data_IF_226476980475
#
_entry.id   IF_226476980475
#
_cell.length_a   1.000
_cell.length_b   1.000
_cell.length_c   1.000
_cell.angle_alpha   90.00
_cell.angle_beta   90.00
_cell.angle_gamma   90.00
#
_symmetry.space_group_name_H-M   'P 1'
#
loop_
_entity.id
_entity.type
_entity.pdbx_description
1 polymer ?
#
# COMPACT_ATOMS: atom_id res chain seq x y z
N UNK A 1 -14.39 -1.82 -26.45
CA UNK A 1 -15.02 -1.20 -25.71
C UNK A 1 -16.04 -1.98 -24.83
N UNK A 2 -16.77 -1.50 -23.54
CA UNK A 2 -17.53 -2.80 -22.94
C UNK A 2 -18.33 -1.44 -22.32
N UNK A 3 -19.79 -2.20 -21.87
CA UNK A 3 -20.89 -1.64 -20.98
C UNK A 3 -20.57 -1.47 -19.63
N UNK A 4 -20.33 -0.04 -19.07
CA UNK A 4 -19.75 0.77 -17.84
C UNK A 4 -21.27 0.41 -16.89
N UNK A 5 -21.48 -0.41 -15.85
CA UNK A 5 -22.78 -1.19 -15.06
C UNK A 5 -22.85 -0.29 -14.29
N UNK A 6 -21.67 0.65 -13.35
CA UNK A 6 -21.62 1.48 -12.59
C UNK A 6 -20.36 1.78 -12.04
N UNK A 7 -20.10 2.96 -11.33
CA UNK A 7 -19.28 3.46 -10.67
C UNK A 7 -19.11 3.61 -9.47
N UNK A 8 -18.02 2.80 -8.59
CA UNK A 8 -17.92 2.24 -7.34
C UNK A 8 -16.76 3.37 -6.82
N UNK A 9 -16.32 3.24 -5.77
CA UNK A 9 -15.73 4.52 -4.89
C UNK A 9 -14.72 3.28 -4.50
N UNK A 10 -13.45 3.65 -3.75
CA UNK A 10 -12.48 2.59 -3.02
C UNK A 10 -12.09 3.44 -2.22
N UNK A 11 -11.34 3.07 -1.03
CA UNK A 11 -10.89 3.67 0.12
C UNK A 11 -9.45 2.91 0.25
N UNK A 12 -8.37 3.66 -0.43
CA UNK A 12 -6.75 3.59 -0.12
C UNK A 12 -6.15 3.23 1.12
N UNK A 13 -5.15 3.05 1.57
CA UNK A 13 -4.47 3.10 2.91
C UNK A 13 -4.08 4.12 3.51
N UNK A 14 -4.38 5.38 2.81
CA UNK A 14 -3.74 6.53 3.00
C UNK A 14 -5.67 7.35 3.05
N UNK A 15 -6.16 6.43 3.37
CA UNK A 15 -7.88 7.08 3.21
C UNK A 15 -8.38 7.85 1.63
N UNK A 16 -7.48 8.35 0.50
CA UNK A 16 -7.93 8.63 -1.03
C UNK A 16 -9.06 7.56 -1.12
N UNK A 17 -10.21 8.35 -1.64
CA UNK A 17 -11.16 7.58 -2.07
C UNK A 17 -11.27 8.24 -3.68
N UNK A 18 -10.94 6.45 -4.36
CA UNK A 18 -10.39 6.83 -5.60
C UNK A 18 -12.03 6.04 -6.31
N UNK A 19 -12.38 6.73 -7.40
CA UNK A 19 -13.81 6.14 -7.84
C UNK A 19 -12.92 4.81 -9.27
N UNK A 20 -14.21 3.73 -9.51
CA UNK A 20 -13.78 3.06 -10.58
C UNK A 20 -14.61 2.51 -11.55
N UNK A 21 -14.73 2.23 -12.25
CA UNK A 21 -15.47 1.85 -13.25
C UNK A 21 -15.81 0.10 -13.05
N UNK A 22 -17.58 -0.04 -12.81
CA UNK A 22 -17.56 -1.90 -12.98
C UNK A 22 -18.17 -1.65 -14.43
N UNK A 23 -17.71 -2.61 -14.79
CA UNK A 23 -18.06 -3.09 -16.25
C UNK A 23 -18.46 -4.48 -16.65
N UNK A 24 -19.08 -4.60 -17.55
CA UNK A 24 -18.96 -6.37 -18.46
C UNK A 24 -18.10 -6.52 -18.57
N UNK A 25 -17.44 -8.13 -18.49
CA UNK A 25 -16.27 -8.73 -18.70
C UNK A 25 -15.67 -8.25 -20.04
N UNK A 26 -14.70 -7.48 -20.44
CA UNK A 26 -13.49 -7.79 -21.66
C UNK A 26 -12.37 -8.14 -21.76
N UNK A 27 -12.36 -8.88 -22.81
CA UNK A 27 -10.84 -9.25 -22.77
C UNK A 27 -9.75 -7.62 -23.59
N UNK A 28 -8.70 -7.44 -22.96
CA UNK A 28 -7.93 -6.45 -22.84
C UNK A 28 -6.45 -6.88 -23.06
N UNK A 29 -5.85 -7.03 -23.97
CA UNK A 29 -4.45 -7.35 -24.08
C UNK A 29 -4.29 -8.74 -22.99
N UNK A 30 -5.20 -9.69 -23.46
CA UNK A 30 -4.77 -10.93 -23.08
C UNK A 30 -5.41 -11.35 -21.40
N UNK A 31 -5.68 -10.34 -21.13
CA UNK A 31 -6.37 -10.25 -19.23
C UNK A 31 -7.78 -10.20 -19.86
N UNK A 32 -8.95 -10.64 -19.10
CA UNK A 32 -9.90 -9.88 -18.72
C UNK A 32 -10.00 -9.16 -17.47
N UNK A 33 -10.71 -7.93 -18.03
CA UNK A 33 -11.15 -6.89 -17.13
C UNK A 33 -12.61 -6.69 -16.95
N UNK A 34 -12.77 -6.21 -15.57
CA UNK A 34 -14.23 -5.74 -15.26
C UNK A 34 -14.27 -4.61 -14.48
N UNK A 35 -12.80 -4.07 -14.19
CA UNK A 35 -12.53 -2.84 -13.29
C UNK A 35 -11.50 -2.02 -14.08
N UNK A 36 -11.57 -0.75 -13.91
CA UNK A 36 -11.07 0.02 -14.40
C UNK A 36 -10.81 1.70 -13.59
N UNK A 37 -9.69 1.95 -13.38
CA UNK A 37 -9.62 3.37 -12.95
C UNK A 37 -10.52 4.06 -13.43
N UNK A 38 -10.48 5.61 -12.66
CA UNK A 38 -11.29 6.43 -13.45
C UNK A 38 -10.71 7.91 -12.51
N UNK A 39 -9.35 7.81 -12.19
CA UNK A 39 -8.93 8.41 -11.36
C UNK A 39 -9.34 9.48 -10.16
N UNK A 40 -10.22 9.99 -10.26
CA UNK A 40 -10.88 11.15 -9.24
C UNK A 40 -12.32 11.85 -9.93
N UNK A 41 -13.42 12.60 -9.21
CA UNK A 41 -14.49 12.68 -9.63
C UNK A 41 -14.27 13.79 -11.00
N UNK A 42 -13.29 14.69 -10.72
CA UNK A 42 -13.12 15.89 -11.99
C UNK A 42 -12.46 15.24 -13.20
N UNK A 43 -11.96 13.70 -13.77
CA UNK A 43 -11.56 13.04 -14.94
C UNK A 43 -13.05 12.46 -15.17
N UNK A 44 -13.78 11.90 -14.49
CA UNK A 44 -15.14 11.21 -14.73
C UNK A 44 -16.28 12.59 -15.62
N UNK A 45 -16.10 13.58 -15.26
CA UNK A 45 -16.82 14.83 -15.56
C UNK A 45 -15.87 15.65 -16.91
N UNK A 46 -14.79 15.54 -16.88
CA UNK A 46 -13.88 15.69 -18.08
C UNK A 46 -13.93 15.07 -19.40
N UNK A 47 -14.34 13.94 -18.74
CA UNK A 47 -14.34 12.56 -19.94
C UNK A 47 -15.81 12.53 -20.36
N UNK A 48 -16.90 13.07 -19.77
CA UNK A 48 -18.15 13.22 -19.59
C UNK A 48 -18.53 11.63 -19.47
N UNK A 49 -17.97 10.76 -18.66
CA UNK A 49 -18.34 9.39 -18.67
C UNK A 49 -19.98 9.28 -17.76
N UNK A 50 -21.00 8.40 -18.04
CA UNK A 50 -21.88 8.05 -17.66
C UNK A 50 -22.33 6.89 -17.23
N UNK A 51 -22.77 6.72 -16.35
CA UNK A 51 -23.07 5.03 -15.47
C UNK A 51 -24.04 4.81 -16.66
N UNK A 52 -24.06 3.62 -17.17
CA UNK A 52 -24.80 3.06 -18.46
C UNK A 52 -24.25 3.40 -19.92
N UNK A 53 -23.20 4.22 -20.25
CA UNK A 53 -22.28 4.26 -21.23
C UNK A 53 -21.73 2.80 -21.64
N UNK A 54 -21.13 2.90 -23.35
CA UNK A 54 -20.42 2.16 -23.56
C UNK A 54 -18.96 3.03 -23.25
N UNK A 55 -18.07 2.58 -23.05
CA UNK A 55 -17.17 3.22 -22.84
C UNK A 55 -15.83 2.29 -23.34
N UNK A 56 -14.81 3.18 -23.46
CA UNK A 56 -13.20 2.49 -24.47
C UNK A 56 -12.46 2.61 -23.58
N UNK A 57 -11.85 0.96 -23.35
CA UNK A 57 -10.65 0.99 -22.28
C UNK A 57 -9.39 0.84 -23.04
N UNK A 58 -8.67 1.27 -22.28
CA UNK A 58 -7.02 0.81 -22.63
C UNK A 58 -5.97 -0.07 -21.06
N UNK A 59 -5.42 -0.55 -21.72
CA UNK A 59 -4.41 -0.73 -20.55
C UNK A 59 -3.17 0.25 -20.61
N UNK A 60 -2.87 0.99 -19.44
CA UNK A 60 -2.09 2.08 -19.37
C UNK A 60 -0.83 1.44 -19.42
N UNK A 61 0.27 1.30 -19.90
CA UNK A 61 1.89 0.69 -19.76
C UNK A 61 1.70 -0.90 -19.81
N UNK A 62 0.52 -1.30 -20.63
CA UNK A 62 0.21 -2.48 -20.77
C UNK A 62 -0.25 -3.21 -19.12
N UNK A 63 -0.48 -2.32 -18.02
CA UNK A 63 -0.64 -2.89 -16.93
C UNK A 63 -2.23 -2.63 -16.26
N UNK A 64 -2.23 -1.10 -16.15
CA UNK A 64 -3.44 -0.48 -15.93
C UNK A 64 -4.36 -0.47 -16.44
N UNK A 65 -5.70 -0.96 -16.11
CA UNK A 65 -7.16 -0.69 -17.09
C UNK A 65 -7.38 0.61 -17.07
N UNK A 66 -7.35 1.83 -17.78
CA UNK A 66 -8.18 3.21 -17.58
C UNK A 66 -9.48 2.79 -18.89
N UNK A 67 -10.30 3.60 -18.51
CA UNK A 67 -11.59 4.46 -18.94
C UNK A 67 -10.48 5.40 -19.94
N UNK A 68 -10.78 5.26 -21.32
CA UNK A 68 -10.51 6.72 -21.96
C UNK A 68 -11.93 7.64 -22.13
N UNK A 69 -12.94 7.01 -23.00
CA UNK A 69 -14.01 7.83 -22.20
C UNK A 69 -15.26 6.54 -23.50
N UNK A 70 -16.30 7.64 -23.01
CA UNK A 70 -17.91 7.20 -23.66
C UNK A 70 -17.58 6.94 -25.17
N UNK A 71 -18.96 5.67 -25.79
CA UNK A 71 -19.14 6.00 -27.14
C UNK A 71 -20.29 6.90 -27.43
N UNK A 72 -20.50 7.80 -27.60
CA UNK A 72 -21.55 8.99 -27.80
C UNK A 72 -22.76 8.35 -28.20
N UNK A 73 -22.01 7.84 -29.69
CA UNK A 73 -23.46 7.11 -30.48
C UNK A 73 -23.86 6.06 -30.32
N UNK A 74 -23.76 5.34 -29.12
CA UNK A 74 -24.18 4.12 -28.63
C UNK A 74 -25.26 4.57 -27.09
N UNK A 75 -25.14 6.05 -26.46
CA UNK A 75 -25.98 6.72 -25.95
C UNK A 75 -27.32 6.42 -25.94
N UNK A 76 -28.31 6.10 -24.99
CA UNK A 76 -30.02 5.43 -25.07
C UNK A 76 -31.20 7.11 -24.19
N UNK A 77 -30.32 7.70 -23.99
CA UNK A 77 -31.07 8.79 -23.13
C UNK A 77 -31.29 8.01 -21.45
N UNK A 78 -30.80 6.72 -21.37
CA UNK A 78 -31.12 5.90 -20.28
C UNK A 78 -30.11 6.40 -18.85
N UNK A 79 -28.50 6.98 -19.17
CA UNK A 79 -27.31 7.21 -18.73
C UNK A 79 -27.45 7.47 -17.87
N UNK A 80 -26.58 7.97 -16.52
CA UNK A 80 -27.19 8.92 -15.60
C UNK A 80 -25.81 9.16 -14.85
N UNK A 81 -25.35 10.19 -14.26
CA UNK A 81 -24.13 10.71 -14.03
C UNK A 81 -24.02 10.28 -12.71
N UNK A 82 -22.60 9.91 -12.31
CA UNK A 82 -22.06 9.40 -11.09
C UNK A 82 -21.93 10.84 -9.69
N UNK A 83 -22.41 10.61 -9.02
CA UNK A 83 -22.18 11.37 -7.70
C UNK A 83 -21.00 10.81 -6.63
N UNK A 84 -20.09 11.66 -6.30
CA UNK A 84 -19.36 11.26 -5.55
C UNK A 84 -19.67 11.19 -4.03
N UNK A 85 -19.70 10.02 -3.31
CA UNK A 85 -20.07 9.84 -1.86
C UNK A 85 -19.16 11.01 -1.23
N UNK A 86 -20.58 11.63 -0.28
CA UNK A 86 -20.53 12.28 0.73
C UNK A 86 -19.37 11.62 2.08
N UNK A 87 -20.12 10.50 2.77
CA UNK A 87 -19.20 9.81 3.59
C UNK A 87 -19.02 8.44 2.85
N UNK A 88 -17.97 7.84 3.71
CA UNK A 88 -17.00 6.84 3.35
C UNK A 88 -17.76 5.54 3.63
N UNK A 89 -17.85 4.72 2.38
CA UNK A 89 -18.47 3.55 2.29
C UNK A 89 -18.68 2.53 3.50
N UNK A 90 -16.97 2.43 4.00
CA UNK A 90 -16.42 1.70 4.80
C UNK A 90 -16.85 2.19 6.64
N UNK A 91 -16.87 3.33 6.90
CA UNK A 91 -16.92 3.48 8.33
C UNK A 91 -17.86 4.77 8.70
N UNK A 92 -18.42 5.70 7.75
CA UNK A 92 -19.42 6.69 7.27
C UNK A 92 -18.94 7.89 7.88
N UNK A 93 -17.55 8.01 7.93
CA UNK A 93 -16.91 8.90 8.10
C UNK A 93 -17.23 10.27 6.92
N UNK A 94 -17.44 11.47 7.01
CA UNK A 94 -17.47 12.53 6.05
C UNK A 94 -16.24 12.74 5.18
N UNK A 95 -16.24 12.63 4.22
CA UNK A 95 -15.47 12.92 3.53
C UNK A 95 -15.13 14.36 3.27
N UNK A 96 -13.66 14.59 3.35
CA UNK A 96 -13.28 15.82 2.79
C UNK A 96 -11.99 15.74 1.92
N UNK A 97 -11.40 17.37 1.34
CA UNK A 97 -10.22 17.04 0.92
C UNK A 97 -9.11 17.56 2.15
N UNK A 98 -8.12 17.32 2.10
CA UNK A 98 -7.13 17.92 3.18
C UNK A 98 -6.64 19.38 3.05
N UNK A 99 -6.42 20.26 1.83
CA UNK A 99 -6.12 21.10 1.89
C UNK A 99 -7.34 21.16 1.03
N UNK A 100 -7.74 23.08 0.86
CA UNK A 100 -8.46 23.66 -0.38
C UNK A 100 -8.09 23.69 -1.51
N UNK A 101 -8.78 23.12 -2.50
CA UNK A 101 -8.44 23.41 -3.96
C UNK A 101 -8.04 21.64 -4.29
N UNK A 102 -7.91 20.65 -2.91
CA UNK A 102 -7.17 19.46 -3.33
C UNK A 102 -8.46 19.02 -3.81
N UNK A 103 -8.35 17.96 -4.87
CA UNK A 103 -9.14 17.15 -5.67
C UNK A 103 -9.08 15.94 -5.48
N UNK A 104 -8.37 15.27 -4.44
CA UNK A 104 -8.57 14.04 -3.93
C UNK A 104 -9.26 14.00 -2.46
N UNK A 105 -10.41 13.57 -2.13
CA UNK A 105 -11.20 13.22 -1.26
C UNK A 105 -11.22 12.73 -0.69
N UNK A 106 -11.03 12.55 0.58
CA UNK A 106 -10.18 11.60 1.78
C UNK A 106 -11.02 10.83 3.21
N UNK A 107 -11.51 10.15 3.20
CA UNK A 107 -11.77 9.57 4.56
C UNK A 107 -10.80 10.11 5.78
N UNK A 108 -11.70 11.12 6.67
CA UNK A 108 -10.15 11.36 7.96
C UNK A 108 -10.33 10.29 8.81
N UNK A 109 -10.85 9.67 9.07
CA UNK A 109 -10.86 8.10 10.00
C UNK A 109 -9.58 7.33 9.73
N UNK A 110 -8.32 8.26 9.78
CA UNK A 110 -7.42 7.36 9.78
C UNK A 110 -6.77 5.97 10.71
N UNK A 111 -7.07 6.14 12.04
CA UNK A 111 -6.55 5.39 13.08
C UNK A 111 -7.35 3.97 12.83
N UNK A 112 -9.03 4.32 12.82
CA UNK A 112 -10.27 2.95 12.80
C UNK A 112 -11.02 2.39 11.91
N UNK A 113 -11.01 3.07 10.66
CA UNK A 113 -11.34 3.19 9.01
C UNK A 113 -10.90 1.59 8.60
N UNK A 114 -12.35 0.60 8.94
CA UNK A 114 -11.81 -0.66 8.27
C UNK A 114 -11.26 -0.68 7.06
N UNK A 115 -11.69 -0.05 5.83
CA UNK A 115 -11.10 0.00 4.46
C UNK A 115 -9.46 -0.02 4.89
N UNK A 116 -9.00 1.21 5.29
CA UNK A 116 -7.44 1.78 5.79
C UNK A 116 -6.60 0.97 6.25
N UNK A 117 -7.26 0.14 7.53
CA UNK A 117 -6.64 -0.27 8.15
C UNK A 117 -6.65 -1.80 7.35
N UNK A 118 -7.27 -2.81 6.61
CA UNK A 118 -6.97 -3.81 5.52
C UNK A 118 -6.33 -3.41 4.72
N UNK A 119 -5.91 -2.41 4.06
CA UNK A 119 -5.19 -1.61 2.79
C UNK A 119 -3.57 -1.41 3.37
N UNK A 120 -3.33 -0.99 4.68
CA UNK A 120 -1.88 -0.74 5.53
C UNK A 120 -1.69 -2.49 5.39
N UNK A 121 -2.52 -2.94 6.27
CA UNK A 121 -1.87 -4.58 6.30
C UNK A 121 -1.83 -5.10 5.24
N UNK A 122 -2.15 -5.41 4.47
CA UNK A 122 -1.64 -5.57 3.11
C UNK A 122 -0.75 -5.16 2.63
N UNK A 123 -0.54 -3.68 2.40
CA UNK A 123 0.56 -3.09 1.82
C UNK A 123 2.15 -3.74 2.70
N UNK A 124 1.61 -3.68 4.08
CA UNK A 124 2.32 -4.13 4.82
C UNK A 124 3.24 -5.64 4.45
N UNK A 125 2.29 -5.99 4.18
CA UNK A 125 2.70 -7.64 3.47
C UNK A 125 2.92 -7.70 2.28
N UNK A 126 3.35 -6.71 1.40
CA UNK A 126 3.79 -6.74 0.03
C UNK A 126 5.26 -6.59 -0.01
N UNK A 127 5.70 -6.94 -1.52
CA UNK A 127 6.97 -7.08 -1.73
C UNK A 127 7.15 -5.88 -1.53
N UNK A 128 6.61 -4.28 -1.79
CA UNK A 128 6.91 -3.31 -1.55
C UNK A 128 7.62 -2.69 -0.26
N UNK A 129 7.02 -3.38 0.87
CA UNK A 129 7.47 -3.53 1.96
C UNK A 129 8.10 -4.84 2.69
N UNK A 130 7.09 -5.27 3.51
CA UNK A 130 8.32 -6.23 4.46
C UNK A 130 8.41 -7.97 3.86
N UNK A 131 7.32 -7.70 2.59
CA UNK A 131 7.24 -9.04 1.83
C UNK A 131 7.07 -10.13 2.69
N UNK A 132 5.61 -10.07 3.19
CA UNK A 132 5.22 -11.12 4.22
C UNK A 132 4.74 -12.21 3.14
N UNK A 133 5.14 -13.60 3.17
CA UNK A 133 4.36 -14.21 2.47
C UNK A 133 3.14 -14.71 2.98
N UNK A 134 2.04 -15.24 2.37
CA UNK A 134 0.52 -15.11 2.70
C UNK A 134 -0.18 -14.02 3.42
N UNK A 135 0.37 -12.85 3.99
CA UNK A 135 -0.60 -11.53 4.03
C UNK A 135 -0.84 -10.84 3.01
N UNK A 136 -1.49 -11.63 1.96
CA UNK A 136 -2.47 -10.88 0.61
C UNK A 136 -3.37 -10.39 1.21
N UNK A 137 -4.27 -9.54 0.27
CA UNK A 137 -5.32 -8.94 0.85
C UNK A 137 -6.69 -9.18 1.36
N UNK A 138 -6.93 -10.98 1.22
CA UNK A 138 -7.87 -12.23 2.15
C UNK A 138 -7.21 -12.01 3.60
N UNK A 139 -6.22 -12.31 3.63
CA UNK A 139 -5.57 -12.22 5.15
C UNK A 139 -5.22 -11.54 5.83
N UNK A 140 -5.38 -10.07 5.16
CA UNK A 140 -4.87 -8.85 5.96
C UNK A 140 -7.10 -8.86 6.36
N UNK A 141 -8.00 -9.06 5.28
CA UNK A 141 -9.42 -8.89 5.47
C UNK A 141 -9.72 -9.54 6.95
N UNK A 142 -9.31 -11.18 6.58
CA UNK A 142 -9.80 -11.64 7.79
C UNK A 142 -9.19 -11.99 9.01
N UNK A 143 -8.29 -11.09 8.67
CA UNK A 143 -7.88 -10.73 10.55
C UNK A 143 -8.15 -9.65 11.05
N UNK A 144 -8.89 -8.64 10.34
CA UNK A 144 -9.67 -7.78 10.92
C UNK A 144 -10.93 -7.91 11.02
N UNK A 145 -11.28 -8.64 10.45
CA UNK A 145 -13.15 -9.27 10.58
C UNK A 145 -13.10 -10.49 11.68
N UNK A 146 -12.15 -10.96 11.54
CA UNK A 146 -12.38 -12.25 12.80
C UNK A 146 -11.47 -11.43 14.11
N UNK A 147 -11.59 -10.41 13.99
CA UNK A 147 -10.86 -10.03 15.61
C UNK A 147 -9.96 -10.43 15.41
N UNK A 148 -8.95 -10.97 14.69
CA UNK A 148 -7.54 -11.58 15.44
C UNK A 148 -6.44 -9.99 15.68
N UNK A 149 -6.39 -9.03 15.03
CA UNK A 149 -5.74 -8.10 15.27
C UNK A 149 -6.89 -6.50 15.37
N UNK A 150 -6.41 -5.60 16.06
CA UNK A 150 -6.88 -4.55 16.04
C UNK A 150 -6.97 -3.29 14.95
N UNK A 151 -5.36 -3.16 14.72
CA UNK A 151 -4.84 -2.35 13.88
C UNK A 151 -3.31 -3.16 13.54
N UNK A 152 -2.75 -2.65 13.08
CA UNK A 152 -1.50 -2.87 12.15
C UNK A 152 0.03 -3.24 13.07
N UNK A 153 -0.19 -1.97 14.48
CA UNK A 153 0.48 -2.74 15.57
C UNK A 153 0.53 -3.49 16.42
N UNK A 154 -0.82 -4.34 16.11
CA UNK A 154 -0.77 -6.20 16.38
C UNK A 154 -0.36 -7.44 15.64
N UNK A 155 0.46 -7.01 14.46
CA UNK A 155 0.74 -7.78 13.66
C UNK A 155 1.73 -8.40 13.85
N UNK A 156 2.61 -8.09 14.35
CA UNK A 156 4.23 -9.24 15.17
C UNK A 156 3.50 -9.78 16.55
N UNK A 157 2.89 -8.93 17.25
CA UNK A 157 2.05 -10.05 18.19
C UNK A 157 0.99 -11.64 18.20
N UNK A 158 0.70 -11.66 16.57
CA UNK A 158 0.40 -12.91 16.02
C UNK A 158 0.79 -13.85 16.43
N UNK A 159 -0.03 -15.24 16.63
CA UNK A 159 0.52 -16.48 17.40
C UNK A 159 -0.50 -17.93 17.09
N UNK A 160 -0.32 -18.79 16.69
CA UNK A 160 -0.42 -20.22 16.30
C UNK A 160 -2.19 -19.93 16.66
N UNK A 161 -2.29 -19.81 18.09
CA UNK A 161 -3.27 -19.86 18.99
C UNK A 161 -4.32 -18.68 18.20
N UNK A 162 -4.20 -17.25 18.06
CA UNK A 162 -4.85 -16.22 17.62
C UNK A 162 -5.04 -16.62 16.19
N UNK A 163 -4.33 -16.97 15.19
CA UNK A 163 -4.85 -17.40 13.77
C UNK A 163 -5.87 -18.67 13.66
N UNK A 164 -6.17 -19.42 14.75
CA UNK A 164 -6.74 -20.53 14.80
C UNK A 164 -8.05 -20.19 15.26
N UNK A 165 -8.58 -19.34 15.67
CA UNK A 165 -9.78 -18.28 15.74
C UNK A 165 -10.79 -18.25 13.77
N UNK A 166 -9.63 -18.10 13.21
CA UNK A 166 -10.30 -17.84 12.11
C UNK A 166 -10.41 -18.58 10.73
N UNK A 167 -11.67 -19.03 10.33
CA UNK A 167 -11.81 -19.73 9.30
C UNK A 167 -10.47 -20.30 8.18
N UNK A 168 -10.40 -18.47 7.94
CA UNK A 168 -9.83 -18.49 6.42
C UNK A 168 -8.10 -19.30 7.25
N UNK A 169 -7.87 -19.40 8.19
CA UNK A 169 -6.34 -20.08 7.85
C UNK A 169 -6.58 -21.44 8.37
N UNK A 170 -8.04 -22.18 9.04
CA UNK A 170 -7.84 -23.31 9.56
C UNK A 170 -8.58 -24.01 8.15
N UNK A 171 -8.31 -24.85 8.47
CA UNK A 171 -8.59 -26.38 7.87
C UNK A 171 -10.39 -26.63 8.36
N UNK A 172 -11.40 -27.75 6.92
CA UNK A 172 -12.55 -27.95 7.62
C UNK A 172 -12.59 -28.60 8.36
N UNK A 173 -10.97 -28.87 9.36
CA UNK A 173 -11.88 -29.87 10.60
C UNK A 173 -10.87 -29.34 11.77
N UNK A 174 -10.94 -27.82 11.33
CA UNK A 174 -10.62 -26.83 12.92
C UNK A 174 -9.01 -26.99 12.98
N UNK A 175 -8.51 -28.25 12.33
CA UNK A 175 -6.93 -28.30 12.02
C UNK A 175 -5.91 -27.19 11.73
N UNK A 176 -5.15 -26.65 11.99
CA UNK A 176 -4.20 -25.92 11.52
C UNK A 176 -4.04 -25.77 9.99
N UNK A 177 -4.39 -24.94 9.12
CA UNK A 177 -3.61 -25.18 7.70
C UNK A 177 -2.49 -25.06 7.37
N UNK A 178 -2.05 -25.28 6.70
CA UNK A 178 -0.32 -24.89 6.35
C UNK A 178 0.38 -23.51 5.85
N UNK A 179 -1.11 -22.56 6.05
CA UNK A 179 -0.40 -21.23 5.78
C UNK A 179 -0.51 -20.44 7.08
N UNK A 180 -0.48 -20.97 8.40
CA UNK A 180 -0.38 -20.37 9.60
C UNK A 180 1.23 -20.59 9.87
N UNK A 181 1.98 -21.88 9.62
CA UNK A 181 3.14 -22.06 9.57
C UNK A 181 3.82 -21.03 8.76
N UNK A 182 3.71 -20.98 7.49
CA UNK A 182 4.40 -19.77 6.50
C UNK A 182 4.11 -18.73 6.86
N UNK A 183 2.94 -18.04 7.42
CA UNK A 183 2.46 -16.76 7.77
C UNK A 183 3.46 -16.83 9.05
N UNK A 184 3.75 -17.31 10.24
CA UNK A 184 4.22 -17.01 11.36
C UNK A 184 6.36 -17.19 10.89
N UNK A 185 5.98 -18.11 10.09
CA UNK A 185 8.17 -17.58 9.71
C UNK A 185 8.18 -16.58 8.47
N UNK A 186 7.12 -16.46 8.03
CA UNK A 186 7.27 -15.07 7.27
C UNK A 186 7.30 -13.50 8.52
N UNK A 187 6.53 -13.93 9.15
CA UNK A 187 6.76 -12.86 10.04
C UNK A 187 7.99 -12.71 10.74
N UNK A 188 8.54 -14.11 11.43
CA UNK A 188 9.50 -13.47 11.99
C UNK A 188 10.74 -12.91 10.96
N UNK A 189 10.76 -13.95 9.80
CA UNK A 189 11.98 -12.97 8.54
C UNK A 189 11.84 -11.76 8.65
N UNK A 190 10.17 -11.47 8.58
CA UNK A 190 10.17 -9.58 8.08
C UNK A 190 10.91 -9.09 9.39
N UNK A 191 10.67 -9.27 10.86
CA UNK A 191 11.61 -8.87 11.72
C UNK A 191 12.95 -8.22 11.28
N UNK A 192 13.57 -9.28 10.48
CA UNK A 192 14.76 -8.71 10.17
C UNK A 192 15.15 -7.96 9.01
N UNK A 193 13.94 -7.43 8.41
CA UNK A 193 13.37 -6.59 7.26
C UNK A 193 14.62 -5.41 7.38
N UNK A 194 15.34 -4.93 5.94
CA UNK A 194 16.44 -3.42 6.23
C UNK A 194 15.79 -2.24 7.00
N UNK A 195 15.74 -1.12 7.67
CA UNK A 195 15.44 -0.49 8.00
C UNK A 195 14.44 0.34 7.31
N UNK A 196 14.55 0.91 6.19
CA UNK A 196 13.99 1.31 4.83
C UNK A 196 13.15 0.82 4.69
N UNK A 197 12.65 -0.52 4.22
CA UNK A 197 11.52 -1.68 3.80
C UNK A 197 10.39 -1.52 5.31
N UNK A 198 10.86 -1.22 6.78
CA UNK A 198 10.11 -0.87 7.96
C UNK A 198 9.61 0.46 7.30
N UNK A 199 10.32 1.37 7.45
CA UNK A 199 9.88 2.24 6.84
C UNK A 199 8.58 2.94 6.12
N UNK A 200 8.91 1.99 4.80
CA UNK A 200 8.03 2.14 3.43
C UNK A 200 6.99 1.28 3.95
N UNK A 201 6.32 0.08 5.17
CA UNK A 201 5.53 -0.48 5.72
C UNK A 201 4.92 0.61 6.47
N UNK A 202 5.20 1.66 7.57
CA UNK A 202 4.57 2.46 8.54
C UNK A 202 3.43 3.69 7.34
N UNK A 203 3.63 3.33 5.73
CA UNK A 203 2.63 4.11 4.74
C UNK A 203 2.35 5.61 5.31
N UNK A 204 3.81 6.28 5.57
CA UNK A 204 3.94 7.95 5.87
C UNK A 204 3.58 8.03 4.66
N UNK A 205 2.49 9.48 4.27
CA UNK A 205 2.23 10.08 2.74
C UNK A 205 3.27 10.52 2.62
N UNK A 206 3.58 10.47 1.35
CA UNK A 206 5.03 10.82 0.68
C UNK A 206 6.25 10.28 0.56
N UNK A 207 6.60 8.91 1.64
CA UNK A 207 7.62 8.76 2.04
C UNK A 207 7.69 7.22 0.78
N UNK A 208 7.98 7.38 -0.09
CA UNK A 208 8.31 5.73 -0.93
C UNK A 208 9.90 5.52 -0.60
N UNK A 209 9.63 4.28 -1.29
CA UNK A 209 11.15 3.62 -1.14
C UNK A 209 12.55 4.14 -1.93
N UNK A 210 12.52 5.29 -2.32
CA UNK A 210 13.59 6.19 -2.63
C UNK A 210 13.67 7.03 -1.35
N UNK A 211 13.17 7.89 -1.06
CA UNK A 211 12.48 8.56 0.46
C UNK A 211 12.70 7.77 1.51
N UNK A 212 12.48 6.93 2.15
CA UNK A 212 12.97 5.84 3.25
C UNK A 212 14.11 5.24 3.39
N UNK A 213 14.57 5.05 1.80
CA UNK A 213 16.27 4.68 2.03
C UNK A 213 16.74 5.87 2.11
N UNK A 214 16.84 6.93 1.94
CA UNK A 214 17.53 8.29 1.81
C UNK A 214 17.48 8.33 3.13
N UNK A 215 16.34 8.26 3.95
CA UNK A 215 16.19 8.45 5.55
C UNK A 215 16.81 7.53 6.22
N UNK A 216 16.73 6.14 6.03
CA UNK A 216 17.71 5.05 6.47
C UNK A 216 19.23 4.93 6.43
N UNK A 217 19.91 5.79 5.39
CA UNK A 217 20.81 5.99 5.08
C UNK A 217 21.58 6.83 5.76
N UNK A 218 20.47 8.05 5.84
CA UNK A 218 20.79 9.41 6.86
C UNK A 218 21.24 9.11 8.42
N UNK A 219 20.20 8.72 8.52
CA UNK A 219 19.98 8.95 10.05
C UNK A 219 20.24 7.19 10.76
N UNK A 220 20.38 6.06 10.19
CA UNK A 220 20.49 4.69 10.40
C UNK A 220 19.44 4.14 11.97
N UNK A 221 18.65 4.83 12.49
CA UNK A 221 17.56 4.75 13.64
C UNK A 221 16.02 5.06 13.04
N UNK A 222 15.62 4.32 13.21
CA UNK A 222 13.93 4.91 13.57
C UNK A 222 13.28 5.89 14.65
N UNK A 223 14.26 6.23 15.58
CA UNK A 223 14.09 7.01 16.68
C UNK A 223 14.43 8.63 16.56
N UNK A 224 16.01 8.20 15.57
CA UNK A 224 16.69 9.35 14.94
C UNK A 224 15.57 10.01 13.77
N UNK A 225 15.33 8.96 13.41
CA UNK A 225 14.20 10.18 12.31
C UNK A 225 12.88 10.56 12.67
N UNK A 226 12.37 9.83 14.03
CA UNK A 226 11.40 10.30 14.91
C UNK A 226 11.56 11.73 15.68
N UNK A 227 12.83 12.19 15.95
CA UNK A 227 13.37 13.50 16.74
C UNK A 227 13.89 14.27 15.43
N UNK A 228 14.43 13.65 14.42
CA UNK A 228 15.16 14.97 13.24
C UNK A 228 13.81 16.11 13.13
N UNK A 229 14.54 17.38 13.27
CA UNK A 229 13.69 18.29 12.74
C UNK A 229 13.20 19.13 11.21
N UNK A 230 11.99 19.46 10.94
CA UNK A 230 11.93 19.43 9.68
C UNK A 230 12.48 19.86 8.30
N UNK A 231 13.75 20.60 9.09
CA UNK A 231 15.07 21.30 8.00
C UNK A 231 16.25 20.28 8.13
N UNK A 232 16.33 19.45 9.26
CA UNK A 232 17.48 18.35 8.81
C UNK A 232 16.93 16.95 7.81
N UNK A 233 15.44 16.97 7.83
CA UNK A 233 14.60 15.96 6.79
C UNK A 233 14.98 16.94 5.69
N UNK A 234 14.36 17.77 5.36
CA UNK A 234 14.59 18.35 4.20
C UNK A 234 15.39 18.34 3.28
N UNK A 235 16.39 18.91 3.75
CA UNK A 235 17.97 19.10 3.53
C UNK A 235 18.43 17.56 2.86
N UNK A 236 17.68 16.16 2.98
CA UNK A 236 18.24 15.16 2.32
C UNK A 236 17.56 15.04 1.35
N UNK A 237 19.12 14.58 0.30
CA UNK A 237 18.46 14.42 -0.99
C UNK A 237 17.27 13.57 -1.10
N UNK A 238 16.57 14.03 -2.52
CA UNK A 238 14.89 13.21 -2.62
C UNK A 238 13.67 13.41 -1.27
N UNK A 239 14.36 13.91 -0.18
CA UNK A 239 13.07 13.85 0.85
C UNK A 239 12.54 15.37 0.45
N UNK A 240 13.13 16.39 0.08
CA UNK A 240 11.99 17.88 0.27
C UNK A 240 11.08 18.37 1.28
N UNK A 241 10.52 19.52 1.67
CA UNK A 241 9.85 20.05 2.56
C UNK A 241 8.34 19.30 2.91
N UNK A 242 7.49 18.63 1.77
CA UNK A 242 6.45 17.97 1.69
C UNK A 242 6.84 16.83 2.62
N UNK A 243 7.71 15.67 2.06
CA UNK A 243 8.06 14.78 2.57
C UNK A 243 8.32 15.03 4.27
N UNK A 244 9.47 15.91 4.56
CA UNK A 244 9.94 16.09 5.62
C UNK A 244 8.62 16.88 6.93
N UNK A 245 7.64 17.72 6.23
CA UNK A 245 6.42 17.75 7.01
C UNK A 245 5.54 16.49 7.17
N UNK A 246 5.35 15.64 6.28
CA UNK A 246 4.30 14.46 6.51
C UNK A 246 5.04 13.63 7.75
N UNK A 247 6.45 13.53 7.88
CA UNK A 247 7.28 12.67 8.27
C UNK A 247 6.56 13.41 10.11
N UNK A 248 7.22 14.26 10.07
CA UNK A 248 6.68 15.29 11.46
C UNK A 248 5.57 15.06 11.92
N UNK A 249 4.20 15.08 11.08
CA UNK A 249 3.17 14.77 11.13
C UNK A 249 2.51 13.80 11.65
N UNK A 250 3.20 12.77 10.87
CA UNK A 250 3.11 11.12 11.32
C UNK A 250 3.24 10.66 12.81
N UNK A 251 4.69 11.49 13.17
CA UNK A 251 5.44 10.95 14.51
C UNK A 251 4.55 12.01 15.40
N UNK A 252 3.99 12.99 15.61
CA UNK A 252 3.27 13.73 16.39
C UNK A 252 1.90 12.84 16.77
N UNK A 253 1.41 11.22 16.08
CA UNK A 253 0.51 11.27 16.17
C UNK A 253 0.66 10.19 17.14
N UNK A 254 0.32 9.74 18.59
CA UNK A 254 0.38 9.43 19.28
C UNK A 254 0.23 7.38 18.80
N UNK A 255 -1.34 7.08 18.44
CA UNK A 255 -0.85 5.95 17.96
C UNK A 255 -0.20 4.88 17.07
N UNK A 256 0.62 6.34 16.07
CA UNK A 256 1.84 5.89 15.53
C UNK A 256 3.03 5.39 15.92
N UNK A 257 2.94 6.06 17.11
CA UNK A 257 4.19 5.77 17.92
C UNK A 257 4.27 4.58 18.32
N UNK A 258 2.69 3.90 18.66
CA UNK A 258 2.77 2.50 19.54
C UNK A 258 2.80 2.18 18.49
N UNK A 259 2.72 2.04 17.14
CA UNK A 259 2.95 1.09 16.30
C UNK A 259 4.60 0.85 16.59
N UNK A 260 5.48 1.46 16.59
CA UNK A 260 6.73 1.43 16.40
C UNK A 260 7.21 0.56 17.47
N UNK A 261 6.55 0.83 18.61
CA UNK A 261 6.58 0.32 19.62
C UNK A 261 6.65 -0.73 20.06
N UNK A 262 5.38 -1.29 19.93
CA UNK A 262 5.02 -2.76 19.89
C UNK A 262 5.55 -3.43 18.64
N UNK A 263 6.15 -3.09 17.36
CA UNK A 263 6.89 -3.83 16.69
C UNK A 263 8.39 -4.33 17.80
N UNK A 264 8.77 -2.89 17.84
CA UNK A 264 10.39 -2.83 18.28
C UNK A 264 9.87 -4.10 19.35
N UNK A 265 8.80 -4.20 20.06
CA UNK A 265 8.94 -4.70 21.59
C UNK A 265 9.03 -6.65 20.83
N UNK A 266 8.23 -6.43 19.92
CA UNK A 266 7.83 -8.03 19.23
C UNK A 266 9.36 -8.31 18.21
N UNK A 267 10.46 -7.40 18.43
CA UNK A 267 11.90 -7.48 17.83
C UNK A 267 12.15 -7.12 15.90
N UNK A 268 11.57 -6.69 15.72
CA UNK A 268 11.69 -5.93 14.47
C UNK A 268 12.72 -4.70 14.71
N UNK A 269 13.73 -5.09 13.62
CA UNK A 269 14.70 -4.16 14.10
C UNK A 269 14.40 -2.71 13.52
N UNK A 270 15.19 -1.80 13.93
CA UNK A 270 14.59 -0.17 14.18
C UNK A 270 15.77 0.43 13.64
N UNK A 271 16.29 -0.33 13.75
CA UNK A 271 17.86 0.26 12.78
C UNK A 271 18.46 0.14 12.05
N UNK A 272 19.05 0.26 11.01
CA UNK A 272 20.03 -0.08 10.13
C UNK A 272 21.15 -1.02 10.32
N UNK A 273 20.84 -2.34 9.51
CA UNK A 273 22.01 -2.98 10.06
C UNK A 273 23.36 -2.51 9.47
N UNK A 274 24.53 -2.26 10.02
CA UNK A 274 25.83 -2.02 9.63
C UNK A 274 26.58 -2.43 8.26
N UNK A 275 26.19 -2.12 7.52
CA UNK A 275 26.76 -2.49 6.02
C UNK A 275 28.39 -3.03 5.96
N UNK A 276 28.84 -2.57 7.46
CA UNK A 276 30.51 -2.55 7.22
C UNK A 276 30.78 -3.44 7.47
N UNK A 277 31.19 -4.56 6.95
CA UNK A 277 32.30 -5.24 6.29
C UNK A 277 31.73 -6.28 5.32
N UNK A 278 30.88 -5.92 4.13
CA UNK A 278 30.93 -6.84 3.48
C UNK A 278 31.47 -6.24 1.86
N UNK A 279 32.21 -6.73 1.53
CA UNK A 279 33.54 -6.75 0.63
C UNK A 279 32.82 -5.30 -0.87
N UNK A 280 33.22 -4.34 -0.73
CA UNK A 280 32.81 -3.31 -1.96
C UNK A 280 33.22 -3.72 -2.93
N UNK A 281 33.01 -4.98 -3.41
CA UNK A 281 33.54 -5.40 -4.57
C UNK A 281 32.86 -5.32 -6.00
N UNK A 282 31.77 -4.27 -6.11
CA UNK A 282 31.17 -3.97 -7.01
C UNK A 282 31.11 -2.44 -7.00
N UNK A 283 32.13 -1.89 -6.40
CA UNK A 283 32.33 -0.26 -6.76
C UNK A 283 32.56 -0.02 -7.86
N UNK A 284 31.94 1.53 -8.17
CA UNK A 284 32.13 1.78 -9.17
C UNK A 284 31.47 1.13 -10.30
N UNK A 285 30.85 0.06 -10.19
CA UNK A 285 30.14 -0.43 -11.40
C UNK A 285 28.07 -0.04 -10.69
N UNK A 286 27.79 -0.39 -12.31
CA UNK A 286 26.35 0.32 -12.51
C UNK A 286 25.92 -0.83 -13.03
N UNK A 287 24.78 -1.60 -12.44
CA UNK A 287 23.57 -2.48 -12.42
C UNK A 287 22.43 -2.05 -13.35
N UNK A 288 22.05 -2.70 -14.37
CA UNK A 288 20.28 -2.67 -15.17
C UNK A 288 19.82 -4.38 -14.74
N UNK A 289 19.06 -4.42 -13.52
CA UNK A 289 18.58 -5.54 -13.92
C UNK A 289 17.66 -6.22 -14.04
N UNK A 290 16.78 -7.11 -15.39
CA UNK A 290 16.52 -6.88 -16.36
C UNK A 290 15.64 -8.76 -16.23
N UNK A 291 14.73 -9.27 -16.52
CA UNK A 291 14.03 -10.66 -17.01
C UNK A 291 13.28 -11.07 -15.49
N UNK A 292 13.26 -12.41 -15.18
CA UNK A 292 13.09 -13.47 -13.90
C UNK A 292 14.73 -13.84 -13.33
N UNK A 293 14.93 -13.43 -12.00
CA UNK A 293 15.97 -14.24 -11.56
C UNK A 293 15.77 -15.55 -10.98
N UNK A 294 16.43 -16.54 -10.54
CA UNK A 294 16.40 -18.20 -10.05
C UNK A 294 16.27 -17.54 -8.46
N UNK A 295 17.06 -16.80 -7.82
CA UNK A 295 17.36 -16.83 -6.00
C UNK A 295 16.84 -15.30 -5.89
N UNK A 296 17.13 -14.58 -6.35
CA UNK A 296 16.49 -13.17 -6.18
C UNK A 296 15.36 -12.54 -6.22
N UNK A 297 14.62 -11.58 -5.88
CA UNK A 297 13.73 -10.72 -6.50
C UNK A 297 14.47 -9.43 -7.32
N UNK A 298 13.53 -8.43 -7.70
CA UNK A 298 14.61 -7.50 -8.54
C UNK A 298 14.78 -6.60 -7.32
N UNK A 299 14.36 -6.11 -5.88
CA UNK A 299 14.16 -5.31 -5.10
C UNK A 299 15.70 -6.26 -4.28
N UNK A 300 15.52 -7.70 -3.95
CA UNK A 300 17.04 -8.06 -2.86
C UNK A 300 17.97 -8.26 -3.51
N UNK A 301 18.16 -8.00 -5.11
CA UNK A 301 19.17 -8.06 -5.80
C UNK A 301 20.05 -6.59 -6.10
N UNK A 302 18.61 -5.93 -6.21
CA UNK A 302 19.48 -4.05 -5.92
C UNK A 302 20.03 -3.84 -4.54
N UNK A 303 19.31 -4.78 -3.63
CA UNK A 303 19.93 -4.62 -2.27
C UNK A 303 21.25 -5.14 -1.88
N UNK A 304 21.45 -6.36 -2.32
CA UNK A 304 22.54 -6.95 -2.85
C UNK A 304 23.83 -6.27 -3.56
N UNK A 305 23.43 -5.76 -4.65
CA UNK A 305 24.29 -4.95 -5.11
C UNK A 305 24.74 -4.04 -4.82
N UNK A 306 24.09 -2.86 -4.14
CA UNK A 306 23.92 -1.44 -3.27
C UNK A 306 24.85 -2.11 -1.69
N UNK A 307 24.31 -2.82 -1.22
CA UNK A 307 25.63 -3.67 0.04
C UNK A 307 26.84 -3.79 -0.49
N UNK A 308 27.19 -4.03 -1.46
CA UNK A 308 28.46 -4.50 -2.20
C UNK A 308 28.99 -3.44 -3.15
N UNK A 309 28.78 -2.35 -3.04
CA UNK A 309 28.85 -0.85 -3.41
C UNK A 309 28.79 -0.47 -4.64
N UNK A 310 27.91 -1.31 -5.61
CA UNK A 310 27.12 -1.21 -7.21
C UNK A 310 26.30 -0.16 -6.87
#
# INVERSE_FOLDING_TARGET
TTKLLDIKVSVGRTGRVTPFAYMEPVKVAGSTVTNATLHNAQEIERKGVLIGDVVIIRKAGDVIPEVLGPVLDKRTGKERAFVMPTQCPDCASALRAITEGDVDIRCPNTQSCPAQLRERIYYIGSRAALDIDVMGYEAANALLTDAIIVDESDLFGLTTEKLMRSEFFTKKDGSAGKNIEKLMAALEEAKSRPLWRVIVALSIRHVGPTAAQALANTFGDMHAIAKASAQELADIDGVGETIAQSIIEWFAVDWHREIIKKWEKAGVLMQAQATADLPQTLAGLTFVVTGGLEKFTRDSIAETITAHGG
#
